data_IF_196911634940
#
_entry.id   IF_196911634940
#
_cell.length_a   1.000
_cell.length_b   1.000
_cell.length_c   1.000
_cell.angle_alpha   90.00
_cell.angle_beta   90.00
_cell.angle_gamma   90.00
#
_symmetry.space_group_name_H-M   'P 1'
#
loop_
_entity.id
_entity.type
_entity.pdbx_description
1 polymer ?
#
# COMPACT_ATOMS: atom_id res chain seq x y z
N UNK A 1 -1.70 -24.71 -9.07
CA UNK A 1 -2.54 -25.59 -9.92
C UNK A 1 -3.50 -24.67 -10.56
N UNK A 2 -3.31 -25.31 -11.87
CA UNK A 2 -4.35 -24.54 -12.96
C UNK A 2 -5.70 -24.93 -12.45
N UNK A 3 -6.34 -23.63 -12.73
CA UNK A 3 -8.07 -23.54 -12.23
C UNK A 3 -8.30 -24.70 -12.81
N UNK A 4 -9.38 -25.85 -12.37
CA UNK A 4 -9.97 -26.88 -13.12
C UNK A 4 -11.21 -26.83 -13.43
N UNK A 5 -11.76 -25.95 -12.46
CA UNK A 5 -13.22 -25.96 -12.21
C UNK A 5 -13.72 -24.61 -12.06
N UNK A 6 -14.86 -23.87 -12.63
CA UNK A 6 -15.17 -22.98 -11.99
C UNK A 6 -16.61 -23.27 -11.84
N UNK A 7 -17.70 -22.06 -11.12
CA UNK A 7 -19.09 -21.76 -10.85
C UNK A 7 -19.58 -21.15 -11.68
N UNK A 8 -20.87 -21.85 -12.56
CA UNK A 8 -21.46 -21.01 -13.84
C UNK A 8 -23.13 -21.19 -13.40
N UNK A 9 -24.01 -20.18 -13.64
CA UNK A 9 -25.06 -19.94 -13.56
C UNK A 9 -26.22 -20.75 -14.76
N UNK A 10 -27.08 -21.52 -14.09
CA UNK A 10 -27.72 -22.53 -14.79
C UNK A 10 -29.26 -22.29 -14.46
N UNK A 11 -30.18 -21.78 -15.45
CA UNK A 11 -31.53 -21.74 -15.58
C UNK A 11 -31.82 -21.60 -13.61
N UNK A 12 -31.32 -20.17 -13.17
CA UNK A 12 -31.92 -19.70 -12.52
C UNK A 12 -31.23 -20.73 -10.82
N UNK A 13 -30.08 -21.50 -11.12
CA UNK A 13 -29.40 -22.42 -10.10
C UNK A 13 -27.59 -21.97 -10.86
N UNK A 14 -26.99 -22.82 -9.51
CA UNK A 14 -25.47 -22.65 -9.67
C UNK A 14 -25.04 -24.41 -10.40
N UNK A 15 -24.12 -24.32 -11.23
CA UNK A 15 -23.37 -25.72 -11.44
C UNK A 15 -22.31 -25.69 -11.40
N UNK A 16 -20.97 -26.34 -11.00
CA UNK A 16 -19.75 -26.55 -11.62
C UNK A 16 -19.12 -27.35 -12.95
N UNK A 17 -18.67 -26.35 -13.25
CA UNK A 17 -18.33 -27.28 -14.94
C UNK A 17 -16.67 -26.98 -14.92
N UNK A 18 -16.16 -27.74 -15.58
CA UNK A 18 -14.35 -28.07 -16.10
C UNK A 18 -14.12 -26.72 -17.28
N UNK A 19 -13.32 -26.02 -16.92
CA UNK A 19 -12.82 -25.12 -17.56
C UNK A 19 -12.51 -25.56 -19.17
N UNK A 20 -11.97 -26.35 -19.85
CA UNK A 20 -11.53 -27.30 -20.34
C UNK A 20 -12.31 -27.61 -21.49
N UNK A 21 -13.45 -28.49 -21.02
CA UNK A 21 -14.57 -28.98 -22.11
C UNK A 21 -15.83 -28.59 -21.69
N UNK A 22 -16.10 -27.21 -20.40
CA UNK A 22 -17.13 -26.86 -19.75
C UNK A 22 -17.99 -28.31 -19.81
N UNK A 23 -17.95 -29.25 -19.23
CA UNK A 23 -18.91 -30.14 -19.16
C UNK A 23 -19.33 -30.12 -17.74
N UNK A 24 -20.35 -30.46 -17.54
CA UNK A 24 -20.83 -30.10 -15.90
C UNK A 24 -20.30 -31.18 -14.81
N UNK A 25 -19.99 -30.55 -13.77
CA UNK A 25 -19.23 -32.16 -12.47
C UNK A 25 -20.41 -31.91 -11.63
N UNK A 26 -21.20 -33.09 -11.17
CA UNK A 26 -21.95 -33.40 -10.89
C UNK A 26 -21.35 -33.79 -9.48
N UNK A 27 -22.32 -32.98 -8.48
CA UNK A 27 -21.31 -33.13 -6.63
C UNK A 27 -22.52 -33.15 -6.11
N UNK A 28 -22.13 -33.84 -4.92
CA UNK A 28 -23.76 -33.77 -4.11
C UNK A 28 -23.98 -32.25 -3.44
N UNK A 29 -25.43 -32.58 -4.11
CA UNK A 29 -26.36 -30.97 -3.71
C UNK A 29 -26.44 -30.19 -5.26
N UNK A 30 -25.60 -30.58 -5.91
CA UNK A 30 -25.67 -30.05 -7.45
C UNK A 30 -27.30 -30.50 -8.08
N UNK A 31 -27.82 -29.25 -8.95
CA UNK A 31 -27.40 -28.05 -9.22
C UNK A 31 -27.59 -27.36 -7.75
N UNK A 32 -26.85 -26.62 -7.13
CA UNK A 32 -27.23 -25.51 -6.26
C UNK A 32 -28.12 -24.02 -6.02
N UNK A 33 -28.54 -24.31 -5.11
CA UNK A 33 -29.73 -22.43 -5.04
C UNK A 33 -28.86 -21.54 -4.95
N UNK A 34 -28.18 -21.84 -3.96
CA UNK A 34 -26.83 -20.19 -3.73
C UNK A 34 -25.92 -20.78 -4.67
N UNK A 35 -25.48 -19.57 -4.93
CA UNK A 35 -24.05 -19.43 -5.19
C UNK A 35 -22.64 -19.88 -4.26
N UNK A 36 -23.05 -19.50 -3.18
CA UNK A 36 -22.08 -19.75 -2.09
C UNK A 36 -22.00 -21.19 -1.97
N UNK A 37 -22.93 -22.06 -1.94
CA UNK A 37 -22.97 -23.72 -2.38
C UNK A 37 -22.06 -24.23 -3.00
N UNK A 38 -22.20 -23.37 -4.73
CA UNK A 38 -21.43 -23.82 -5.70
C UNK A 38 -20.03 -23.98 -5.24
N UNK A 39 -19.69 -22.42 -4.86
CA UNK A 39 -18.54 -22.03 -4.81
C UNK A 39 -17.54 -22.83 -3.89
N UNK A 40 -18.27 -23.46 -2.65
CA UNK A 40 -17.75 -24.27 -1.39
C UNK A 40 -17.61 -25.85 -2.30
N UNK A 41 -18.80 -25.99 -2.72
CA UNK A 41 -18.05 -27.10 -3.21
C UNK A 41 -17.35 -27.40 -4.33
N UNK A 42 -16.81 -26.23 -5.32
CA UNK A 42 -16.27 -26.19 -6.56
C UNK A 42 -14.76 -25.96 -5.75
N UNK A 43 -14.29 -25.43 -4.57
CA UNK A 43 -13.57 -25.11 -3.74
C UNK A 43 -12.79 -26.51 -3.45
N UNK A 44 -13.77 -27.36 -3.14
CA UNK A 44 -13.70 -28.44 -2.33
C UNK A 44 -13.30 -29.59 -3.33
N UNK A 45 -13.21 -29.54 -4.84
CA UNK A 45 -12.73 -30.29 -5.95
C UNK A 45 -11.56 -29.59 -5.98
N UNK A 46 -11.16 -28.70 -6.08
CA UNK A 46 -9.72 -27.80 -6.34
C UNK A 46 -8.88 -28.41 -5.23
N UNK A 47 -9.12 -28.74 -3.80
CA UNK A 47 -8.56 -28.93 -2.61
C UNK A 47 -8.81 -30.45 -2.02
N UNK A 48 -8.64 -31.18 -2.45
CA UNK A 48 -9.15 -33.02 -2.27
C UNK A 48 -8.27 -33.16 -1.65
N UNK A 49 -8.35 -33.50 -0.09
CA UNK A 49 -7.15 -33.25 1.04
C UNK A 49 -7.28 -32.18 1.83
N UNK A 50 -8.19 -30.74 1.94
CA UNK A 50 -8.07 -29.58 2.69
C UNK A 50 -9.76 -29.73 3.14
N UNK A 51 -10.66 -30.98 3.08
CA UNK A 51 -11.51 -31.59 3.92
C UNK A 51 -10.96 -31.96 5.21
N UNK A 52 -11.91 -30.94 6.34
CA UNK A 52 -12.38 -31.42 7.24
C UNK A 52 -11.11 -30.97 8.28
N UNK A 53 -11.86 -29.76 8.74
CA UNK A 53 -11.33 -29.46 10.06
C UNK A 53 -11.91 -30.48 10.89
N UNK A 54 -11.63 -31.01 11.26
CA UNK A 54 -12.89 -31.72 12.43
C UNK A 54 -13.36 -31.21 13.00
N UNK A 55 -14.35 -31.93 13.39
CA UNK A 55 -15.61 -31.25 14.67
C UNK A 55 -14.85 -30.96 15.96
N UNK A 56 -14.70 -30.30 16.71
CA UNK A 56 -14.07 -29.89 17.64
C UNK A 56 -13.06 -29.12 17.99
N UNK A 57 -12.48 -28.35 16.44
CA UNK A 57 -10.98 -27.51 16.34
C UNK A 57 -11.52 -26.28 17.14
N UNK A 58 -10.56 -25.44 18.12
CA UNK A 58 -10.49 -24.53 18.29
C UNK A 58 -10.88 -23.16 17.63
N UNK A 59 -10.99 -21.72 17.70
CA UNK A 59 -11.23 -21.10 16.83
C UNK A 59 -9.81 -20.48 17.20
N UNK A 60 -9.06 -20.30 17.90
CA UNK A 60 -7.51 -19.99 17.54
C UNK A 60 -6.75 -20.81 16.65
N UNK A 61 -7.03 -22.47 16.71
CA UNK A 61 -6.07 -23.49 15.55
C UNK A 61 -7.18 -23.32 14.53
N UNK A 62 -8.15 -22.79 14.26
CA UNK A 62 -8.95 -22.92 13.01
C UNK A 62 -8.39 -21.44 12.50
N UNK A 63 -8.22 -20.52 13.22
CA UNK A 63 -7.18 -19.46 12.70
C UNK A 63 -5.98 -19.70 11.93
N UNK A 64 -5.17 -20.13 12.78
CA UNK A 64 -3.77 -20.70 12.37
C UNK A 64 -4.10 -21.33 11.00
N UNK A 65 -5.12 -22.35 11.12
CA UNK A 65 -5.05 -23.18 9.73
C UNK A 65 -5.28 -21.96 8.55
N UNK A 66 -6.56 -21.33 8.67
CA UNK A 66 -6.76 -19.89 7.55
C UNK A 66 -5.45 -19.60 7.42
N UNK A 67 -4.80 -18.96 8.08
CA UNK A 67 -3.46 -18.85 7.86
C UNK A 67 -2.36 -19.05 6.94
N UNK A 68 -2.17 -20.61 7.45
CA UNK A 68 -1.26 -21.14 6.35
C UNK A 68 -1.83 -21.35 4.93
N UNK A 69 -3.18 -22.01 5.03
CA UNK A 69 -3.93 -22.08 3.64
C UNK A 69 -3.66 -20.59 2.85
N UNK A 70 -3.88 -19.51 3.36
CA UNK A 70 -3.34 -18.27 2.66
C UNK A 70 -1.69 -18.21 1.97
N UNK A 71 -0.74 -18.63 3.32
CA UNK A 71 0.37 -19.15 2.25
C UNK A 71 0.61 -19.95 1.02
N UNK A 72 -0.08 -21.09 1.33
CA UNK A 72 -0.05 -22.06 0.16
C UNK A 72 -0.80 -21.72 -1.11
N UNK A 73 -2.12 -20.47 -0.78
CA UNK A 73 -2.53 -19.41 -2.16
C UNK A 73 -1.16 -18.64 -2.37
N UNK A 74 -0.29 -18.27 -2.13
CA UNK A 74 1.00 -17.52 -2.88
C UNK A 74 1.89 -17.97 -4.17
N UNK A 75 1.52 -19.71 -3.80
CA UNK A 75 2.44 -20.46 -4.45
C UNK A 75 1.23 -20.11 -6.06
N UNK A 76 0.11 -19.71 -5.72
CA UNK A 76 -0.83 -19.94 -6.96
C UNK A 76 -0.95 -18.62 -7.37
N UNK A 77 -0.10 -18.17 -7.82
CA UNK A 77 -0.49 -17.02 -8.91
C UNK A 77 -0.91 -16.00 -8.33
N UNK A 78 -0.11 -15.14 -7.31
CA UNK A 78 -0.34 -13.79 -7.28
C UNK A 78 -1.53 -13.41 -6.08
N UNK A 79 -2.40 -14.68 -5.40
CA UNK A 79 -3.87 -14.03 -4.84
C UNK A 79 -3.58 -13.16 -3.48
N UNK A 80 -2.06 -13.86 -2.70
CA UNK A 80 -1.83 -13.67 -1.80
C UNK A 80 -0.43 -12.83 -1.53
N UNK A 81 -0.04 -11.36 -0.89
CA UNK A 81 0.84 -10.95 -1.00
C UNK A 81 1.44 -11.53 0.20
N UNK A 82 3.18 -11.54 0.09
CA UNK A 82 3.83 -11.39 1.67
C UNK A 82 3.33 -10.70 2.25
N UNK A 83 3.42 -9.89 2.32
CA UNK A 83 3.01 -8.84 3.04
C UNK A 83 1.18 -8.96 3.97
N UNK A 84 -0.10 -9.67 3.45
CA UNK A 84 -0.93 -9.65 3.50
C UNK A 84 -0.83 -11.09 4.41
N UNK A 85 -0.02 -12.17 3.83
CA UNK A 85 0.51 -13.54 4.90
C UNK A 85 0.89 -12.51 6.39
N UNK A 86 2.02 -11.80 5.95
CA UNK A 86 2.99 -11.65 7.03
C UNK A 86 1.80 -10.41 8.53
N UNK A 87 0.30 -10.09 8.13
CA UNK A 87 -0.57 -9.38 8.84
C UNK A 87 -1.19 -10.48 8.83
N UNK A 88 -1.72 -11.93 8.56
CA UNK A 88 -2.86 -12.19 9.09
C UNK A 88 -1.91 -13.04 10.38
N UNK A 89 -0.44 -13.61 10.37
CA UNK A 89 0.27 -14.51 11.26
C UNK A 89 0.77 -13.19 12.13
N UNK A 90 0.77 -11.97 12.14
CA UNK A 90 0.66 -10.95 13.03
C UNK A 90 -0.76 -10.87 13.93
N UNK A 91 -1.51 -10.77 12.98
CA UNK A 91 -2.78 -11.04 14.15
C UNK A 91 -3.42 -12.04 14.80
N UNK A 92 -2.61 -13.22 14.12
CA UNK A 92 -2.84 -14.33 15.19
C UNK A 92 -1.73 -14.25 16.28
N UNK A 93 -0.65 -14.28 16.04
CA UNK A 93 0.53 -14.14 17.62
C UNK A 93 0.12 -12.99 18.27
N UNK A 94 -0.14 -11.88 17.79
CA UNK A 94 -0.12 -10.93 18.40
C UNK A 94 -1.20 -10.09 19.16
N UNK A 95 -2.51 -10.92 18.59
CA UNK A 95 -4.04 -10.38 19.07
C UNK A 95 -4.59 -11.80 19.22
N UNK A 96 -4.94 -12.70 18.51
CA UNK A 96 -5.81 -13.69 18.49
C UNK A 96 -5.08 -14.59 19.78
N UNK A 97 -3.55 -15.06 20.14
CA UNK A 97 -3.41 -15.72 21.00
C UNK A 97 -3.24 -15.45 22.19
N UNK A 98 -3.15 -14.41 22.50
CA UNK A 98 -3.20 -13.89 24.05
C UNK A 98 -4.54 -13.10 23.91
N UNK A 99 -5.21 -12.42 23.39
CA UNK A 99 -6.51 -12.12 24.30
C UNK A 99 -7.99 -12.92 23.54
N UNK A 100 -7.93 -14.12 22.54
CA UNK A 100 -9.11 -15.16 22.52
C UNK A 100 -9.30 -16.17 23.14
N UNK A 101 -9.93 -16.88 23.84
CA UNK A 101 -9.77 -17.87 24.94
C UNK A 101 -9.54 -19.30 24.01
N UNK A 102 -8.97 -19.52 24.37
CA UNK A 102 -7.92 -20.97 24.02
C UNK A 102 -9.05 -22.43 23.98
N UNK A 103 -10.08 -21.96 24.48
CA UNK A 103 -10.97 -23.63 24.64
C UNK A 103 -12.07 -23.10 23.54
N UNK A 104 -12.09 -21.71 22.97
CA UNK A 104 -13.85 -21.58 22.58
C UNK A 104 -13.45 -22.33 21.33
N UNK A 105 -14.23 -23.24 20.87
CA UNK A 105 -14.73 -24.12 19.71
C UNK A 105 -14.98 -23.05 18.47
N UNK A 106 -14.66 -23.62 17.12
CA UNK A 106 -15.01 -22.90 15.90
C UNK A 106 -16.48 -22.96 15.88
N UNK A 107 -17.33 -24.06 16.28
CA UNK A 107 -18.66 -24.03 15.75
C UNK A 107 -19.46 -23.63 17.40
N UNK A 108 -18.89 -23.23 18.31
CA UNK A 108 -19.19 -22.58 19.18
C UNK A 108 -19.15 -21.05 19.32
N UNK A 109 -18.41 -20.45 18.57
CA UNK A 109 -17.65 -18.91 18.56
C UNK A 109 -19.14 -18.24 18.75
N UNK A 110 -19.16 -17.25 19.24
CA UNK A 110 -20.11 -16.30 20.10
C UNK A 110 -19.99 -14.27 19.74
N UNK A 111 -20.98 -13.85 19.90
CA UNK A 111 -21.04 -12.34 19.75
C UNK A 111 -20.06 -12.43 21.29
N UNK A 112 -20.32 -12.75 22.28
CA UNK A 112 -19.56 -12.40 23.72
C UNK A 112 -18.29 -13.06 23.76
N UNK A 113 -17.78 -14.13 22.97
CA UNK A 113 -16.43 -14.06 22.50
C UNK A 113 -15.63 -13.31 21.89
N UNK A 114 -16.30 -12.43 21.29
CA UNK A 114 -15.52 -11.25 20.35
C UNK A 114 -15.43 -10.19 21.51
N UNK A 115 -16.89 -9.73 21.76
CA UNK A 115 -16.86 -9.36 23.26
C UNK A 115 -15.53 -8.95 24.21
N UNK A 116 -15.53 -10.22 24.69
CA UNK A 116 -14.75 -10.60 25.76
C UNK A 116 -13.32 -10.36 25.20
N UNK A 117 -12.65 -10.83 23.81
CA UNK A 117 -11.83 -10.92 22.67
C UNK A 117 -11.27 -9.07 22.68
N UNK A 118 -12.73 -8.22 22.76
CA UNK A 118 -11.83 -6.93 22.84
C UNK A 118 -12.01 -5.82 23.62
N UNK A 119 -12.67 -6.68 25.00
CA UNK A 119 -12.52 -6.07 26.25
C UNK A 119 -11.13 -6.65 26.65
N UNK A 120 -10.73 -7.79 26.57
CA UNK A 120 -9.41 -7.83 27.46
C UNK A 120 -7.91 -7.24 26.57
N UNK A 121 -8.10 -7.38 25.25
CA UNK A 121 -7.01 -6.66 24.43
C UNK A 121 -7.49 -5.04 24.52
N UNK A 122 -8.58 -4.64 24.71
CA UNK A 122 -8.35 -3.41 25.26
C UNK A 122 -8.15 -2.44 26.61
N UNK A 123 -7.96 -3.50 27.74
CA UNK A 123 -7.45 -3.68 29.08
C UNK A 123 -6.00 -3.31 28.98
N UNK A 124 -5.55 -4.29 27.91
CA UNK A 124 -4.45 -3.82 27.54
C UNK A 124 -3.43 -2.91 26.55
N UNK A 125 -4.36 -2.02 26.28
CA UNK A 125 -4.01 -0.47 26.00
C UNK A 125 -3.74 -0.71 24.56
N UNK A 126 -4.36 -2.16 23.65
CA UNK A 126 -4.31 -1.86 22.18
C UNK A 126 -4.93 -0.71 21.90
N UNK A 127 -4.16 -0.38 20.75
CA UNK A 127 -5.34 0.73 19.93
C UNK A 127 -6.29 0.33 19.09
N UNK A 128 -7.23 1.19 19.60
CA UNK A 128 -8.78 1.07 18.34
C UNK A 128 -8.50 0.52 17.38
N UNK A 129 -7.28 1.19 15.99
CA UNK A 129 -7.02 1.21 15.04
C UNK A 129 -6.73 -0.54 14.67
N UNK A 130 -5.70 -0.92 15.81
CA UNK A 130 -5.28 -2.11 15.47
C UNK A 130 -6.28 -3.22 16.15
N UNK A 131 -7.04 -3.14 16.82
CA UNK A 131 -8.45 -4.12 17.08
C UNK A 131 -9.56 -3.78 16.06
N UNK A 132 -9.36 -2.81 15.61
CA UNK A 132 -10.26 -2.37 14.34
C UNK A 132 -9.91 -3.82 13.23
N UNK A 133 -8.59 -3.62 12.56
CA UNK A 133 -7.94 -4.31 11.76
C UNK A 133 -7.49 -5.99 12.31
N UNK A 134 -7.80 -6.09 13.27
CA UNK A 134 -8.33 -7.94 14.02
C UNK A 134 -9.77 -8.08 13.99
N UNK A 135 -10.24 -7.35 14.30
CA UNK A 135 -11.93 -7.68 13.87
C UNK A 135 -11.97 -8.00 11.99
N UNK A 136 -11.56 -6.69 11.84
CA UNK A 136 -11.39 -7.38 10.07
C UNK A 136 -10.51 -8.36 9.59
N UNK A 137 -9.72 -9.11 10.18
CA UNK A 137 -9.18 -10.39 9.25
C UNK A 137 -10.00 -11.44 10.27
N UNK A 138 -10.30 -11.38 11.57
CA UNK A 138 -11.61 -12.70 11.96
C UNK A 138 -12.93 -12.55 10.76
N UNK A 139 -12.96 -11.76 10.98
CA UNK A 139 -14.52 -11.43 9.76
C UNK A 139 -14.33 -12.02 8.56
N UNK A 140 -12.82 -12.09 7.92
CA UNK A 140 -12.58 -12.29 6.69
C UNK A 140 -12.62 -14.31 7.02
N UNK A 141 -11.88 -13.65 8.32
CA UNK A 141 -11.82 -15.48 8.65
C UNK A 141 -12.84 -16.45 8.73
N UNK A 142 -13.87 -15.92 9.35
CA UNK A 142 -15.18 -16.54 9.48
C UNK A 142 -16.25 -16.53 7.94
N UNK A 143 -15.69 -15.47 7.66
CA UNK A 143 -16.35 -15.82 6.13
C UNK A 143 -15.70 -16.68 5.31
N UNK A 144 -14.54 -16.90 5.30
CA UNK A 144 -13.93 -17.88 4.44
C UNK A 144 -14.14 -19.36 4.75
N UNK A 145 -14.30 -19.68 6.29
CA UNK A 145 -14.95 -20.81 7.35
C UNK A 145 -15.81 -21.29 6.87
N UNK A 146 -16.83 -20.13 6.73
CA UNK A 146 -18.24 -20.47 6.73
C UNK A 146 -18.34 -20.73 4.89
N UNK A 147 -17.50 -20.19 3.82
CA UNK A 147 -17.34 -20.84 2.50
C UNK A 147 -16.62 -22.00 2.43
N UNK A 148 -16.11 -22.62 3.32
CA UNK A 148 -15.54 -24.07 3.16
C UNK A 148 -16.32 -25.35 4.10
N UNK A 149 -17.22 -24.65 4.75
CA UNK A 149 -18.40 -25.45 5.60
C UNK A 149 -17.04 -25.79 7.01
N UNK A 150 -16.56 -25.25 7.52
CA UNK A 150 -15.91 -25.06 8.80
C UNK A 150 -16.79 -24.48 9.96
N UNK A 151 -18.39 -25.08 9.85
CA UNK A 151 -19.16 -24.61 11.07
C UNK A 151 -19.19 -23.28 11.95
N UNK A 152 -18.65 -22.06 11.41
CA UNK A 152 -18.34 -20.84 12.40
C UNK A 152 -19.62 -20.26 12.42
N UNK A 153 -19.55 -19.09 13.51
CA UNK A 153 -20.86 -18.15 14.19
C UNK A 153 -21.05 -17.12 12.80
N UNK A 154 -22.19 -17.78 12.13
CA UNK A 154 -23.13 -16.61 10.86
C UNK A 154 -23.41 -15.14 11.13
N UNK A 155 -23.72 -14.79 12.50
CA UNK A 155 -23.75 -13.33 12.80
C UNK A 155 -23.02 -12.54 12.94
N UNK A 156 -21.61 -12.88 12.86
CA UNK A 156 -20.08 -12.74 13.17
C UNK A 156 -20.48 -11.74 11.47
N UNK A 157 -20.51 -11.70 10.64
CA UNK A 157 -20.54 -11.48 9.02
C UNK A 157 -21.02 -9.94 9.55
N UNK A 158 -21.87 -9.13 9.94
CA UNK A 158 -23.23 -8.18 10.21
C UNK A 158 -22.19 -7.14 11.18
N UNK A 159 -21.22 -8.29 11.87
CA UNK A 159 -20.50 -7.66 13.52
C UNK A 159 -19.86 -6.22 12.64
N UNK A 160 -19.96 -4.88 13.40
CA UNK A 160 -19.11 -3.54 13.21
C UNK A 160 -18.75 -3.32 15.30
N UNK A 161 -17.39 -3.21 14.87
CA UNK A 161 -16.76 -2.63 16.34
C UNK A 161 -17.28 -1.17 16.36
N UNK A 162 -18.12 -0.65 15.95
CA UNK A 162 -18.76 0.88 16.49
C UNK A 162 -19.97 0.70 17.43
N UNK A 163 -20.51 -0.33 16.89
CA UNK A 163 -21.72 -0.94 17.91
C UNK A 163 -21.48 -1.23 19.27
N UNK A 164 -19.96 -1.78 19.30
CA UNK A 164 -19.39 -2.25 21.21
C UNK A 164 -19.16 -0.99 21.67
N UNK A 165 -19.44 0.15 21.70
CA UNK A 165 -18.61 1.53 22.44
C UNK A 165 -19.18 1.01 24.11
N UNK A 166 -19.46 0.65 24.65
CA UNK A 166 -19.58 -0.51 25.67
C UNK A 166 -18.66 -0.91 25.82
N UNK A 167 -18.01 -1.99 24.97
CA UNK A 167 -16.97 -2.96 25.50
C UNK A 167 -15.81 -1.94 25.14
N UNK A 168 -15.44 -1.09 24.44
CA UNK A 168 -14.43 -0.04 23.86
C UNK A 168 -15.29 1.24 24.19
N UNK A 169 -14.63 1.95 25.13
CA UNK A 169 -15.40 3.22 25.23
C UNK A 169 -14.58 4.11 23.96
N UNK A 170 -15.92 4.50 23.59
CA UNK A 170 -15.53 5.60 23.05
C UNK A 170 -15.26 7.02 23.49
N UNK A 171 -13.54 6.76 23.40
CA UNK A 171 -12.28 7.90 23.79
C UNK A 171 -12.17 8.50 22.10
N UNK A 172 -12.93 9.54 22.04
CA UNK A 172 -12.82 10.54 20.66
C UNK A 172 -11.58 10.30 20.05
N UNK A 173 -10.46 10.60 20.85
CA UNK A 173 -9.16 10.37 20.48
C UNK A 173 -8.65 9.04 20.19
N UNK A 174 -9.56 8.02 20.30
CA UNK A 174 -9.09 6.76 19.53
C UNK A 174 -9.95 6.82 18.20
N UNK A 175 -11.09 7.31 18.30
CA UNK A 175 -11.86 7.77 16.36
C UNK A 175 -11.40 8.28 15.78
N UNK A 176 -10.83 9.49 16.08
CA UNK A 176 -10.53 10.57 15.19
C UNK A 176 -9.16 10.14 14.48
N UNK A 177 -8.87 10.31 13.38
CA UNK A 177 -7.51 10.49 12.31
C UNK A 177 -6.94 11.58 12.83
N UNK A 178 -5.63 11.04 13.98
CA UNK A 178 -4.43 12.13 13.72
C UNK A 178 -4.47 12.78 12.53
N UNK A 179 -4.12 14.32 12.94
CA UNK A 179 -4.51 15.55 11.27
C UNK A 179 -2.73 14.47 10.98
N UNK A 180 -2.97 14.48 9.52
CA UNK A 180 -1.77 14.23 9.22
C UNK A 180 -1.11 15.61 8.65
N UNK A 181 0.00 15.73 9.19
CA UNK A 181 0.25 17.31 8.73
C UNK A 181 0.83 17.26 7.40
N UNK A 182 -0.28 18.60 6.62
CA UNK A 182 0.57 18.77 5.06
C UNK A 182 1.71 20.06 4.96
N UNK A 183 2.67 19.70 4.91
CA UNK A 183 4.00 20.40 4.52
C UNK A 183 3.46 21.62 3.87
N UNK A 184 4.12 22.63 4.20
CA UNK A 184 4.06 23.93 3.26
C UNK A 184 4.91 24.21 2.40
N UNK A 185 4.53 25.05 1.37
CA UNK A 185 5.29 25.23 0.08
C UNK A 185 6.87 25.40 0.59
N UNK A 186 7.20 26.18 1.41
CA UNK A 186 8.36 26.60 2.05
C UNK A 186 8.91 25.94 2.37
N UNK A 187 8.24 25.14 3.40
CA UNK A 187 9.57 24.27 4.36
C UNK A 187 9.87 22.95 3.85
N UNK A 188 9.22 22.37 2.24
CA UNK A 188 9.31 21.67 0.97
C UNK A 188 10.61 22.06 0.77
N UNK A 189 10.53 23.56 0.11
CA UNK A 189 11.53 24.38 -0.29
C UNK A 189 13.07 24.33 0.83
N UNK A 190 12.63 24.45 1.70
CA UNK A 190 13.98 24.50 2.88
C UNK A 190 14.81 23.20 2.88
N UNK A 191 13.75 22.06 2.82
CA UNK A 191 14.52 21.22 2.78
C UNK A 191 15.03 20.64 1.65
N UNK A 192 14.71 21.11 0.26
CA UNK A 192 15.40 20.50 -0.79
C UNK A 192 16.37 21.57 -1.21
N UNK A 193 16.34 22.97 -0.64
CA UNK A 193 17.76 23.45 -0.65
C UNK A 193 18.72 23.23 -0.33
N UNK A 194 18.56 23.06 1.32
CA UNK A 194 19.30 22.03 2.18
C UNK A 194 19.91 20.97 1.95
N UNK A 195 19.71 20.39 0.99
CA UNK A 195 19.81 19.18 0.57
C UNK A 195 20.75 19.55 -0.71
N UNK A 196 20.38 20.55 -1.08
CA UNK A 196 21.17 20.33 -2.23
C UNK A 196 22.41 21.37 -1.94
N UNK A 197 22.49 22.04 -1.16
CA UNK A 197 23.59 23.11 -0.70
C UNK A 197 24.48 21.84 0.09
N UNK A 198 23.92 21.05 1.15
CA UNK A 198 25.15 20.32 1.51
C UNK A 198 25.24 19.29 0.61
N UNK A 199 24.72 18.72 -0.50
CA UNK A 199 25.40 18.33 -1.80
C UNK A 199 26.62 18.95 -3.05
N UNK A 200 25.96 20.44 -3.38
CA UNK A 200 26.97 20.99 -4.07
C UNK A 200 28.30 21.67 -3.54
N UNK A 201 27.97 21.73 -2.19
CA UNK A 201 29.37 22.54 -1.45
C UNK A 201 30.40 21.84 -1.11
N UNK A 202 29.60 20.26 -0.75
CA UNK A 202 30.88 19.30 -0.47
C UNK A 202 31.55 19.19 -1.54
N UNK A 203 33.19 18.94 -0.69
CA UNK A 203 34.24 18.39 -1.78
C UNK A 203 34.44 17.38 -2.29
N UNK A 204 34.14 16.29 -1.37
CA UNK A 204 33.44 15.18 -1.91
C UNK A 204 32.47 14.52 -2.36
N UNK A 205 31.49 15.84 -2.73
CA UNK A 205 30.02 15.31 -3.57
C UNK A 205 29.09 14.35 -2.20
N UNK A 206 28.93 15.09 -1.23
CA UNK A 206 27.89 14.06 -0.16
C UNK A 206 26.88 13.51 -1.19
N UNK A 207 27.27 11.99 -1.22
CA UNK A 207 26.37 10.98 -1.69
C UNK A 207 25.00 11.45 -1.25
N UNK A 208 24.29 11.23 0.51
CA UNK A 208 23.58 11.33 1.16
C UNK A 208 22.48 12.21 0.91
N UNK A 209 23.34 13.54 0.65
CA UNK A 209 22.94 14.99 0.17
C UNK A 209 22.18 15.01 -0.98
N UNK A 210 22.79 14.32 -2.04
CA UNK A 210 22.17 14.37 -3.15
C UNK A 210 21.01 13.28 -2.96
N UNK A 211 21.19 11.93 -2.65
CA UNK A 211 20.22 11.16 -2.81
C UNK A 211 19.37 12.35 -1.51
N UNK A 212 19.49 12.44 -0.96
CA UNK A 212 17.86 13.46 0.33
C UNK A 212 17.78 14.19 -0.64
N UNK A 213 18.45 15.49 -1.90
CA UNK A 213 17.75 15.81 -2.53
C UNK A 213 16.85 15.43 -3.90
N UNK A 214 17.33 14.48 -4.28
CA UNK A 214 16.69 13.59 -5.28
C UNK A 214 15.17 13.03 -4.59
N UNK A 215 15.41 12.59 -3.24
CA UNK A 215 14.20 12.14 -2.47
C UNK A 215 12.99 12.83 -2.77
N UNK A 216 13.31 14.29 -1.98
CA UNK A 216 12.85 15.27 -1.65
C UNK A 216 11.92 15.88 -3.51
N UNK A 217 12.56 15.99 -4.20
CA UNK A 217 12.42 16.43 -5.21
C UNK A 217 11.49 15.76 -6.18
N UNK A 218 11.51 14.34 -5.91
CA UNK A 218 10.45 13.30 -6.37
C UNK A 218 9.12 13.16 -5.65
N UNK A 219 9.02 13.41 -4.84
CA UNK A 219 8.07 13.36 -3.64
C UNK A 219 7.33 14.59 -3.83
N UNK A 220 7.89 15.87 -4.00
CA UNK A 220 7.10 16.77 -4.13
C UNK A 220 6.92 17.14 -5.15
N UNK A 221 7.01 16.55 -6.39
CA UNK A 221 6.78 16.54 -7.97
C UNK A 221 5.77 15.87 -7.99
N UNK A 222 6.01 14.49 -7.77
CA UNK A 222 4.86 13.26 -8.03
C UNK A 222 4.61 12.75 -7.34
N UNK A 223 4.54 13.05 -5.86
CA UNK A 223 3.95 12.34 -4.73
C UNK A 223 3.39 10.63 -4.91
N UNK A 224 4.91 10.54 -4.74
CA UNK A 224 4.93 8.71 -5.50
C UNK A 224 5.01 8.28 -3.93
N UNK A 225 4.27 7.14 -3.91
CA UNK A 225 4.83 6.13 -2.82
C UNK A 225 6.00 5.91 -2.42
N UNK A 226 6.59 4.79 -1.36
CA UNK A 226 7.80 4.62 -1.46
C UNK A 226 8.14 3.88 -2.32
N UNK A 227 7.52 2.66 -2.22
CA UNK A 227 7.41 1.28 -3.20
C UNK A 227 7.22 1.72 -4.55
N UNK A 228 6.47 2.83 -5.07
CA UNK A 228 6.10 3.14 -6.92
C UNK A 228 8.08 4.25 -6.83
N UNK A 229 8.31 5.00 -6.05
CA UNK A 229 9.58 5.25 -5.98
C UNK A 229 10.95 4.94 -6.26
N UNK A 230 11.01 3.55 -5.59
CA UNK A 230 11.67 2.33 -5.55
C UNK A 230 12.11 1.83 -7.06
N UNK A 231 10.52 1.42 -7.71
CA UNK A 231 10.24 0.83 -8.66
C UNK A 231 10.52 1.72 -9.90
N UNK A 232 11.22 2.95 -10.02
CA UNK A 232 11.07 3.87 -10.67
C UNK A 232 12.42 3.54 -11.32
N UNK A 233 12.09 3.28 -13.24
CA UNK A 233 12.73 2.97 -13.54
C UNK A 233 13.62 4.31 -14.64
N UNK A 234 14.55 4.54 -14.76
CA UNK A 234 15.53 5.39 -16.02
C UNK A 234 14.14 5.32 -17.33
N UNK A 235 14.04 4.33 -17.99
CA UNK A 235 13.52 4.07 -18.56
C UNK A 235 12.00 4.50 -18.64
N UNK A 236 11.53 4.44 -17.74
CA UNK A 236 10.14 5.14 -17.49
C UNK A 236 10.16 6.79 -17.56
N UNK A 237 10.78 7.69 -17.70
CA UNK A 237 10.82 8.41 -18.40
C UNK A 237 11.39 8.72 -19.78
N UNK A 238 10.36 9.09 -20.27
CA UNK A 238 10.79 9.55 -21.23
C UNK A 238 10.46 11.45 -21.98
N UNK A 239 11.80 11.69 -22.33
CA UNK A 239 12.10 13.26 -23.05
C UNK A 239 11.10 13.78 -23.51
N UNK A 240 11.19 13.16 -24.91
CA UNK A 240 10.73 13.19 -26.18
C UNK A 240 9.14 13.47 -25.58
N UNK A 241 8.10 12.76 -25.19
CA UNK A 241 6.97 12.89 -24.80
C UNK A 241 6.38 13.18 -23.79
N UNK A 242 7.67 14.33 -22.72
CA UNK A 242 7.62 14.70 -21.24
C UNK A 242 6.61 14.24 -20.68
N UNK A 243 6.56 12.24 -20.39
CA UNK A 243 6.21 11.39 -19.66
C UNK A 243 6.98 10.45 -18.39
N UNK A 244 6.21 10.78 -17.25
CA UNK A 244 6.66 9.55 -16.54
C UNK A 244 6.31 8.77 -16.11
N UNK A 245 6.25 7.19 -16.23
CA UNK A 245 5.17 5.90 -16.29
C UNK A 245 5.28 5.44 -15.08
N UNK A 246 4.75 5.16 -14.16
CA UNK A 246 4.32 4.89 -13.06
C UNK A 246 3.34 3.54 -13.02
N UNK A 247 4.74 1.96 -13.21
CA UNK A 247 4.14 0.33 -13.67
C UNK A 247 4.52 -0.63 -13.08
N UNK A 248 5.48 -0.12 -11.62
CA UNK A 248 6.07 -0.96 -11.19
C UNK A 248 6.39 -0.74 -9.57
N UNK A 249 6.58 -1.71 -9.06
CA UNK A 249 7.24 -1.66 -7.71
C UNK A 249 8.43 -2.31 -7.05
N UNK A 250 9.19 -2.09 -6.20
CA UNK A 250 10.16 -2.76 -5.61
C UNK A 250 9.26 -3.19 -4.72
N UNK A 251 9.01 -4.70 -4.47
CA UNK A 251 8.99 -5.27 -2.94
C UNK A 251 10.41 -6.43 -2.70
N UNK A 252 11.35 -6.04 -1.75
CA UNK A 252 12.42 -6.73 -1.70
C UNK A 252 11.89 -8.66 -1.12
N UNK A 253 10.78 -8.65 -0.42
CA UNK A 253 10.32 -9.84 0.13
C UNK A 253 9.33 -10.61 -0.69
N UNK A 254 9.66 -9.85 -1.87
CA UNK A 254 8.85 -10.62 -3.25
C UNK A 254 9.41 -11.02 -4.25
N UNK A 255 10.78 -11.22 -4.18
CA UNK A 255 12.05 -10.98 -5.13
C UNK A 255 12.24 -9.77 -6.12
N UNK A 256 12.24 -8.67 -5.86
CA UNK A 256 12.18 -7.33 -6.59
C UNK A 256 11.37 -6.52 -7.13
N UNK A 257 11.79 -6.58 -8.00
CA UNK A 257 10.70 -5.45 -9.07
C UNK A 257 9.39 -6.47 -9.63
N UNK A 258 8.45 -5.85 -9.09
CA UNK A 258 7.45 -6.08 -9.71
C UNK A 258 6.01 -5.15 -10.87
N UNK A 259 5.98 -5.53 -11.95
CA UNK A 259 5.82 -4.98 -12.93
C UNK A 259 4.13 -4.80 -12.69
N UNK A 260 3.98 -4.56 -11.62
CA UNK A 260 2.43 -4.49 -11.04
C UNK A 260 2.42 -3.88 -9.91
N UNK A 261 1.12 -3.30 -9.61
CA UNK A 261 0.91 -1.96 -8.61
C UNK A 261 0.14 -2.71 -7.40
N UNK A 262 -0.17 -1.96 -6.49
CA UNK A 262 -1.08 -2.37 -5.37
C UNK A 262 -2.58 -2.92 -5.70
N UNK A 263 -2.85 -1.92 -6.81
CA UNK A 263 -4.29 -1.80 -7.56
C UNK A 263 -4.03 -1.85 -8.93
N UNK A 264 -4.80 -2.13 -10.11
CA UNK A 264 -4.31 -1.79 -11.49
C UNK A 264 -4.25 -0.50 -11.27
N UNK A 265 -5.83 0.49 -11.39
CA UNK A 265 -5.95 1.75 -11.12
C UNK A 265 -4.99 2.62 -10.82
N UNK A 266 -4.05 2.08 -9.94
CA UNK A 266 -2.83 3.12 -9.71
C UNK A 266 -1.75 3.48 -10.60
N UNK A 267 -2.17 2.10 -11.71
CA UNK A 267 -1.05 2.45 -12.96
C UNK A 267 -1.00 3.82 -13.64
N UNK A 268 -0.26 4.80 -13.55
CA UNK A 268 -0.49 5.92 -14.22
C UNK A 268 0.47 6.62 -15.55
N UNK A 269 0.27 7.66 -16.01
CA UNK A 269 1.35 8.43 -16.75
C UNK A 269 0.90 9.51 -15.92
N UNK A 270 1.94 10.02 -15.68
CA UNK A 270 2.41 11.49 -15.14
C UNK A 270 3.33 12.72 -16.26
N UNK A 271 2.76 13.47 -16.59
CA UNK A 271 2.98 14.44 -17.65
C UNK A 271 4.36 15.51 -16.94
N UNK A 272 5.29 15.49 -17.77
CA UNK A 272 6.17 16.27 -16.93
C UNK A 272 6.45 17.85 -17.49
N UNK A 273 6.66 18.85 -16.69
CA UNK A 273 6.96 20.02 -17.25
C UNK A 273 8.90 19.88 -17.49
N UNK A 274 8.74 21.51 -17.91
CA UNK A 274 10.29 21.82 -17.91
C UNK A 274 11.47 21.58 -16.72
N UNK A 275 10.65 21.95 -15.58
CA UNK A 275 11.73 21.99 -14.39
C UNK A 275 12.09 20.84 -14.02
N UNK A 276 10.79 19.62 -14.36
CA UNK A 276 10.74 17.93 -14.00
C UNK A 276 11.87 17.50 -15.03
N UNK A 277 11.83 18.58 -16.33
CA UNK A 277 12.61 17.83 -17.25
C UNK A 277 14.25 17.95 -17.06
N UNK A 278 14.41 19.33 -15.97
CA UNK A 278 15.92 19.51 -15.81
C UNK A 278 16.30 19.04 -14.74
N UNK A 279 15.42 18.76 -14.11
CA UNK A 279 16.01 17.42 -12.75
C UNK A 279 16.63 16.36 -12.85
N UNK A 280 15.27 15.56 -13.76
CA UNK A 280 15.94 14.35 -14.16
C UNK A 280 17.15 13.89 -14.94
N UNK A 281 17.34 15.17 -16.28
CA UNK A 281 18.23 15.61 -16.72
C UNK A 281 19.67 15.56 -15.94
N UNK A 282 19.75 16.58 -15.07
CA UNK A 282 20.78 16.70 -13.69
C UNK A 282 20.79 15.68 -12.97
N UNK A 283 19.84 15.01 -12.08
CA UNK A 283 20.14 13.51 -11.74
C UNK A 283 20.16 12.27 -12.69
N UNK A 284 20.18 12.38 -13.89
CA UNK A 284 20.83 10.96 -14.45
C UNK A 284 22.25 11.75 -14.77
N UNK A 285 22.27 12.98 -15.22
CA UNK A 285 23.78 13.00 -15.57
C UNK A 285 24.48 13.11 -14.24
N UNK A 286 24.20 12.93 -12.93
CA UNK A 286 24.96 13.14 -11.84
C UNK A 286 25.04 11.16 -11.65
N UNK A 287 24.22 10.39 -12.01
CA UNK A 287 24.04 9.12 -11.69
C UNK A 287 25.18 8.21 -12.64
N UNK A 288 25.41 9.37 -13.86
CA UNK A 288 26.17 8.75 -15.18
C UNK A 288 27.59 8.81 -14.59
N UNK A 289 28.26 9.95 -13.81
CA UNK A 289 29.02 10.09 -13.40
C UNK A 289 29.69 9.23 -11.98
N UNK A 290 28.40 8.15 -11.42
CA UNK A 290 29.18 7.28 -10.63
C UNK A 290 29.16 6.21 -11.22
N UNK A 291 29.12 5.64 -12.53
CA UNK A 291 29.86 4.51 -13.50
C UNK A 291 28.84 3.54 -12.87
N UNK A 292 27.26 3.70 -12.83
CA UNK A 292 26.43 2.22 -12.33
C UNK A 292 25.73 2.29 -13.17
N UNK A 293 25.40 1.40 -13.98
CA UNK A 293 24.40 0.11 -14.78
C UNK A 293 23.46 -0.02 -14.51
N UNK A 294 22.64 0.84 -13.47
CA UNK A 294 21.75 0.31 -12.36
C UNK A 294 20.56 1.03 -13.39
N UNK A 295 19.37 0.26 -13.89
CA UNK A 295 18.41 1.02 -14.12
C UNK A 295 17.31 1.73 -13.31
N UNK A 296 17.29 1.81 -12.17
CA UNK A 296 16.53 2.78 -11.41
C UNK A 296 16.71 4.19 -11.22
N UNK A 297 16.30 4.91 -10.91
CA UNK A 297 16.01 6.05 -10.87
C UNK A 297 17.07 6.56 -9.43
N UNK A 298 16.47 5.84 -8.35
CA UNK A 298 17.25 5.60 -7.17
C UNK A 298 17.82 4.53 -6.83
N UNK A 299 19.24 4.39 -7.15
CA UNK A 299 19.50 3.18 -7.33
C UNK A 299 20.26 3.06 -6.09
N UNK A 300 20.79 1.57 -5.59
CA UNK A 300 21.32 1.08 -4.41
C UNK A 300 23.21 1.66 -4.31
N UNK A 301 23.42 2.72 -3.58
CA UNK A 301 24.48 2.56 -3.48
C UNK A 301 25.65 1.75 -2.66
N UNK A 302 25.27 0.92 -2.03
CA UNK A 302 26.37 0.06 -1.09
C UNK A 302 26.13 -1.42 -1.41
N UNK A 303 26.94 -1.72 -1.63
CA UNK A 303 27.22 -3.53 -2.01
C UNK A 303 26.74 -3.67 -3.63
N UNK A 304 27.84 -2.57 -4.44
CA UNK A 304 27.38 -2.71 -6.04
C UNK A 304 27.30 -4.41 -6.33
N UNK A 305 28.48 -5.22 -5.43
CA UNK A 305 28.67 -6.69 -6.18
C UNK A 305 27.60 -7.78 -5.49
N UNK A 306 26.55 -7.21 -4.78
CA UNK A 306 25.84 -8.19 -4.60
C UNK A 306 24.10 -7.79 -5.04
N UNK A 307 24.51 -6.23 -5.10
CA UNK A 307 22.83 -5.61 -5.76
C UNK A 307 22.89 -5.12 -6.87
N UNK A 308 23.60 -5.16 -7.94
CA UNK A 308 24.19 -4.54 -8.83
C UNK A 308 22.55 -3.55 -9.57
N UNK A 309 22.01 -4.09 -9.65
CA UNK A 309 20.30 -3.93 -10.34
C UNK A 309 19.43 -3.62 -9.03
N UNK A 310 19.33 -3.49 -8.19
CA UNK A 310 18.30 -3.12 -6.82
C UNK A 310 18.56 -1.19 -6.60
N UNK A 311 17.46 -1.17 -6.18
CA UNK A 311 16.58 0.50 -5.96
C UNK A 311 17.71 0.59 -4.66
N UNK A 312 17.56 2.05 -3.85
CA UNK A 312 17.71 2.25 -2.62
C UNK A 312 16.80 1.50 -2.23
N UNK A 313 17.40 0.77 -0.26
CA UNK A 313 16.37 0.07 0.10
C UNK A 313 15.57 1.07 0.77
N UNK A 314 14.00 0.80 1.21
CA UNK A 314 12.94 1.27 1.97
C UNK A 314 13.95 2.33 3.16
N UNK A 315 14.73 1.17 3.86
CA UNK A 315 15.45 1.63 5.58
C UNK A 315 16.46 3.04 5.15
N UNK A 316 17.32 2.75 4.12
CA UNK A 316 18.11 4.36 3.04
C UNK A 316 17.04 5.21 3.03
N UNK A 317 15.86 5.44 2.21
CA UNK A 317 15.01 6.54 1.83
C UNK A 317 14.35 6.98 2.98
N UNK A 318 13.89 5.75 4.07
CA UNK A 318 13.47 6.58 5.05
C UNK A 318 14.17 7.18 6.22
N UNK A 319 15.69 6.58 6.34
CA UNK A 319 16.74 7.63 6.99
C UNK A 319 16.78 8.61 6.48
N UNK A 320 17.24 9.21 4.80
CA UNK A 320 17.53 10.32 4.21
C UNK A 320 16.32 11.35 4.57
N UNK A 321 14.91 10.87 4.58
CA UNK A 321 13.84 11.71 5.10
C UNK A 321 13.92 12.19 6.50
N UNK A 322 14.24 11.20 7.06
CA UNK A 322 14.24 11.73 8.61
C UNK A 322 15.35 12.16 8.94
N UNK A 323 16.51 12.28 8.08
CA UNK A 323 18.04 13.14 8.46
C UNK A 323 17.57 14.52 7.75
N UNK A 324 16.57 14.64 7.03
CA UNK A 324 16.33 15.71 6.70
C UNK A 324 15.46 16.48 7.25
N UNK A 325 14.59 15.87 8.22
CA UNK A 325 13.91 16.57 8.99
C UNK A 325 14.62 17.07 10.25
N UNK A 326 15.54 16.23 10.66
CA UNK A 326 16.78 17.07 11.82
C UNK A 326 17.40 17.94 11.44
N UNK A 327 17.66 18.10 10.63
CA UNK A 327 18.61 19.19 9.81
C UNK A 327 17.41 20.35 9.46
N UNK A 328 16.43 20.81 9.33
CA UNK A 328 15.45 21.83 9.55
C UNK A 328 14.73 21.18 10.72
N UNK A 329 15.49 21.06 11.85
CA UNK A 329 14.96 21.02 13.38
C UNK A 329 13.33 20.66 13.04
N UNK A 330 12.68 20.02 11.96
CA UNK A 330 11.10 19.22 12.51
C UNK A 330 11.04 18.11 13.25
N UNK A 331 12.12 17.47 13.57
CA UNK A 331 12.34 16.38 14.26
C UNK A 331 13.69 16.39 15.27
N UNK A 332 13.52 15.46 16.33
CA UNK A 332 14.57 15.00 17.41
C UNK A 332 14.97 13.46 16.67
N UNK A 333 15.75 13.60 15.79
CA UNK A 333 16.82 11.83 15.42
C UNK A 333 18.00 11.98 16.24
N UNK A 334 17.66 10.45 16.59
CA UNK A 334 19.14 9.59 17.29
C UNK A 334 19.62 8.45 15.73
N UNK A 335 20.41 8.42 15.08
CA UNK A 335 21.21 7.86 13.94
C UNK A 335 22.05 6.82 14.54
N UNK A 336 21.84 5.68 14.41
CA UNK A 336 22.31 4.30 15.22
C UNK A 336 23.35 4.16 14.12
N UNK A 337 24.33 3.39 14.44
CA UNK A 337 25.26 2.42 13.55
C UNK A 337 24.99 1.53 12.86
N UNK A 338 23.91 0.77 13.33
CA UNK A 338 23.11 -0.24 12.27
C UNK A 338 22.25 0.66 11.39
N UNK A 339 22.13 1.92 11.14
CA UNK A 339 21.46 2.48 10.00
C UNK A 339 19.80 2.61 11.18
N UNK A 340 19.48 2.23 12.08
CA UNK A 340 18.45 2.47 12.79
C UNK A 340 18.27 3.42 13.20
N UNK A 341 17.28 4.74 12.92
CA UNK A 341 16.56 5.57 13.32
C UNK A 341 16.01 5.62 14.60
N UNK A 342 16.44 6.47 15.35
CA UNK A 342 14.93 6.75 16.36
C UNK A 342 14.60 8.01 16.43
N UNK A 343 13.49 8.02 16.33
CA UNK A 343 12.72 9.63 16.66
C UNK A 343 11.91 9.67 17.72
N UNK A 344 13.50 10.93 18.33
CA UNK A 344 13.05 11.30 19.93
C UNK A 344 11.53 12.61 19.76
N UNK A 345 11.49 12.90 19.41
CA UNK A 345 10.19 13.50 19.39
C UNK A 345 10.02 14.47 17.05
N UNK A 346 9.11 14.90 17.14
CA UNK A 346 8.89 15.52 15.80
C UNK A 346 7.51 16.66 16.04
N UNK A 347 7.35 17.84 15.34
CA UNK A 347 6.50 18.49 15.32
C UNK A 347 5.38 17.96 14.14
N UNK A 348 5.95 17.42 13.25
CA UNK A 348 5.22 16.44 12.01
C UNK A 348 4.25 15.40 12.93
N UNK A 349 3.06 15.41 12.25
CA UNK A 349 2.00 14.12 12.83
C UNK A 349 1.82 13.54 11.07
N UNK A 350 2.38 12.36 11.64
CA UNK A 350 2.23 11.50 10.85
C UNK A 350 3.51 10.46 10.21
N UNK A 351 3.27 9.61 9.28
CA UNK A 351 4.87 9.48 8.48
C UNK A 351 5.54 10.50 7.81
N UNK A 352 6.68 10.62 7.52
CA UNK A 352 7.28 11.36 7.00
C UNK A 352 6.89 11.71 5.44
N UNK A 353 7.33 10.40 4.80
CA UNK A 353 6.85 10.41 3.44
C UNK A 353 5.47 10.38 2.99
N UNK A 354 4.91 10.10 3.83
CA UNK A 354 3.24 9.98 3.66
C UNK A 354 3.01 11.94 3.67
N UNK A 355 3.68 12.62 3.81
CA UNK A 355 3.12 14.18 4.51
C UNK A 355 3.61 14.44 2.88
N UNK A 356 4.66 14.60 2.19
CA UNK A 356 4.79 14.88 0.80
C UNK A 356 3.53 14.59 -0.03
N UNK A 357 3.18 13.49 0.04
CA UNK A 357 2.14 12.96 -0.93
C UNK A 357 0.81 13.50 -0.31
N UNK A 358 0.28 13.65 0.74
CA UNK A 358 -0.64 14.46 1.33
C UNK A 358 -0.49 15.75 0.79
N UNK A 359 0.47 16.85 1.03
CA UNK A 359 0.20 17.69 0.29
C UNK A 359 0.27 18.04 -1.41
N UNK A 360 0.86 16.74 -2.25
CA UNK A 360 0.81 16.39 -3.20
C UNK A 360 -0.91 16.60 -3.78
N UNK A 361 -1.43 15.71 -3.12
CA UNK A 361 -2.79 15.31 -3.09
C UNK A 361 -3.81 16.69 -2.76
N UNK A 362 -3.27 17.17 -1.57
CA UNK A 362 -3.91 18.37 -1.52
C UNK A 362 -4.20 19.47 -2.29
N UNK A 363 -2.41 19.67 -2.93
CA UNK A 363 -2.65 20.70 -4.46
C UNK A 363 -3.38 19.89 -4.99
N UNK A 364 -3.54 19.13 -5.56
CA UNK A 364 -4.47 18.33 -6.82
C UNK A 364 -5.99 18.53 -6.86
N UNK A 365 -6.14 18.41 -5.25
CA UNK A 365 -7.34 18.84 -4.99
C UNK A 365 -7.98 20.13 -4.97
N UNK A 366 -6.80 21.44 -4.53
CA UNK A 366 -6.94 22.93 -4.86
C UNK A 366 -7.35 23.18 -6.27
N UNK A 367 -6.41 22.52 -6.97
CA UNK A 367 -6.46 22.46 -8.44
C UNK A 367 -7.37 21.92 -9.16
N UNK A 368 -8.83 20.83 -8.40
CA UNK A 368 -9.61 20.54 -8.92
C UNK A 368 -10.37 21.82 -8.41
N UNK A 369 -10.60 22.55 -7.32
CA UNK A 369 -11.62 23.49 -6.59
C UNK A 369 -11.71 24.49 -7.67
N UNK A 370 -10.33 24.99 -7.82
CA UNK A 370 -9.84 26.33 -8.87
C UNK A 370 -10.11 26.15 -10.18
N UNK A 371 -11.11 24.58 -10.33
CA UNK A 371 -11.38 24.56 -12.17
C UNK A 371 -10.33 24.16 -12.87
N UNK A 372 -8.42 24.66 -13.05
CA UNK A 372 -7.36 23.99 -13.31
C UNK A 372 -7.49 22.48 -13.78
N UNK A 373 -8.29 21.77 -13.06
CA UNK A 373 -8.22 20.06 -13.52
C UNK A 373 -9.78 19.60 -13.36
N UNK A 374 -9.81 18.63 -14.05
CA UNK A 374 -10.96 17.91 -13.38
C UNK A 374 -11.10 16.53 -12.40
N UNK A 375 -11.99 15.83 -12.27
CA UNK A 375 -11.77 14.31 -10.93
C UNK A 375 -11.16 13.91 -11.34
N UNK A 376 -11.10 13.29 -13.07
CA UNK A 376 -10.52 12.17 -13.50
C UNK A 376 -9.03 12.82 -13.84
N UNK A 377 -8.63 13.69 -14.39
CA UNK A 377 -7.41 14.21 -13.96
C UNK A 377 -6.44 14.25 -12.46
N UNK A 378 -7.53 14.61 -11.61
CA UNK A 378 -7.05 14.63 -10.47
C UNK A 378 -6.75 12.87 -9.86
N UNK A 379 -7.57 11.95 -10.09
CA UNK A 379 -7.27 10.87 -9.66
C UNK A 379 -6.59 10.16 -10.35
N UNK A 380 -6.13 10.19 -11.73
CA UNK A 380 -4.97 10.05 -12.40
C UNK A 380 -3.27 10.03 -12.40
N UNK A 381 -3.35 11.16 -11.79
CA UNK A 381 -2.58 11.98 -11.07
C UNK A 381 -2.08 11.16 -9.70
N UNK A 382 -3.25 11.28 -8.75
CA UNK A 382 -2.43 10.93 -7.92
C UNK A 382 -2.86 9.35 -7.48
N UNK A 383 -3.17 8.22 -8.46
CA UNK A 383 -3.10 7.49 -8.66
C UNK A 383 -3.70 6.45 -7.61
N UNK A 384 -5.28 6.51 -7.35
CA UNK A 384 -5.87 6.47 -6.69
C UNK A 384 -7.05 5.73 -7.63
N UNK A 385 -7.73 4.38 -7.36
CA UNK A 385 -8.73 3.60 -7.77
C UNK A 385 -9.97 3.95 -7.19
N UNK A 386 -10.12 4.44 -6.34
CA UNK A 386 -11.02 4.99 -6.01
C UNK A 386 -10.86 6.55 -5.43
N UNK A 387 -11.87 7.29 -5.55
CA UNK A 387 -11.37 9.11 -4.75
C UNK A 387 -11.73 8.91 -3.93
N UNK A 388 -13.04 7.91 -2.81
CA UNK A 388 -12.99 8.01 -1.72
C UNK A 388 -11.93 7.57 -0.52
N UNK A 389 -10.94 7.03 -1.77
CA UNK A 389 -9.35 7.17 -0.73
C UNK A 389 -9.07 8.67 0.10
N UNK A 390 -9.12 9.92 -1.13
CA UNK A 390 -8.13 11.26 -0.79
C UNK A 390 -10.11 12.25 -0.58
N UNK A 391 -11.12 11.99 -1.01
CA UNK A 391 -12.51 12.37 -0.59
C UNK A 391 -13.62 11.07 -1.01
N UNK A 392 -14.61 10.46 -0.26
CA UNK A 392 -15.60 9.58 -0.74
C UNK A 392 -15.97 9.99 -1.90
N UNK A 393 -15.93 10.75 -2.58
CA UNK A 393 -16.20 11.55 -3.88
C UNK A 393 -16.64 11.23 -5.58
N UNK A 394 -15.50 10.65 -5.62
CA UNK A 394 -15.06 9.96 -7.26
C UNK A 394 -15.51 8.69 -7.75
N UNK A 395 -16.16 8.95 -8.98
CA UNK A 395 -16.47 8.01 -9.89
C UNK A 395 -15.55 7.16 -10.35
N UNK A 396 -15.96 5.79 -11.52
CA UNK A 396 -15.20 4.94 -11.47
C UNK A 396 -14.50 4.64 -13.28
N UNK A 397 -14.18 5.76 -13.75
CA UNK A 397 -14.00 5.84 -15.46
C UNK A 397 -12.57 6.08 -15.78
N UNK A 398 -11.48 4.95 -16.29
CA UNK A 398 -10.21 5.50 -16.60
C UNK A 398 -10.75 6.39 -17.90
N UNK A 399 -10.32 7.89 -18.10
CA UNK A 399 -10.34 8.54 -18.95
C UNK A 399 -8.94 8.58 -20.17
N UNK A 400 -8.91 8.37 -20.97
CA UNK A 400 -7.68 8.11 -22.05
C UNK A 400 -7.57 9.39 -21.77
N UNK A 401 -6.33 10.92 -21.71
CA UNK A 401 -6.20 11.95 -21.31
C UNK A 401 -5.72 12.09 -22.88
N UNK A 402 -6.44 13.38 -23.70
CA UNK A 402 -5.61 13.60 -24.88
C UNK A 402 -4.53 14.65 -24.84
N UNK A 403 -3.80 14.55 -25.91
CA UNK A 403 -2.06 15.27 -25.72
C UNK A 403 -2.53 16.88 -25.18
N UNK A 404 -3.86 17.54 -25.76
CA UNK A 404 -3.83 18.70 -25.66
C UNK A 404 -4.43 18.77 -23.88
N UNK A 405 -4.85 17.70 -23.65
CA UNK A 405 -5.24 17.72 -21.75
C UNK A 405 -3.96 17.38 -20.89
N UNK A 406 -2.83 16.74 -21.72
CA UNK A 406 -1.76 16.45 -21.09
C UNK A 406 -0.85 17.70 -21.32
N UNK A 407 -1.10 18.68 -21.75
CA UNK A 407 -0.26 19.77 -21.72
C UNK A 407 -0.82 21.01 -20.45
N UNK A 408 -2.50 20.62 -20.27
CA UNK A 408 -2.79 21.67 -19.93
C UNK A 408 -2.82 21.49 -18.19
N UNK A 409 -2.88 19.57 -18.05
CA UNK A 409 -2.12 19.27 -16.49
C UNK A 409 -1.08 19.28 -16.31
N UNK A 410 -0.12 19.37 -17.02
CA UNK A 410 1.10 19.43 -16.90
C UNK A 410 1.37 21.12 -15.87
N UNK A 411 0.83 22.21 -17.24
CA UNK A 411 0.81 23.62 -16.81
C UNK A 411 0.05 23.89 -15.18
N UNK A 412 -1.32 23.21 -14.85
CA UNK A 412 -2.29 23.02 -13.42
C UNK A 412 -0.84 22.48 -12.81
N UNK A 413 -0.38 21.17 -12.44
CA UNK A 413 0.48 21.11 -11.80
C UNK A 413 1.51 21.80 -11.38
N UNK A 414 2.07 22.32 -12.65
CA UNK A 414 3.47 23.58 -12.26
C UNK A 414 2.49 24.47 -11.29
N UNK A 415 1.62 25.02 -11.91
CA UNK A 415 1.25 26.18 -10.76
C UNK A 415 0.92 26.02 -9.54
N UNK A 416 0.33 25.17 -9.36
CA UNK A 416 -0.28 24.18 -7.60
C UNK A 416 0.76 23.57 -7.02
N UNK A 417 1.99 23.11 -7.46
CA UNK A 417 2.89 21.77 -6.97
C UNK A 417 3.95 22.83 -6.26
N UNK A 418 4.14 24.00 -7.57
CA UNK A 418 5.65 25.25 -7.40
C UNK A 418 6.60 24.40 -7.89
N UNK A 419 6.22 23.68 -8.84
CA UNK A 419 7.52 22.84 -9.78
C UNK A 419 8.78 24.02 -9.71
N UNK A 420 8.65 24.58 -10.17
CA UNK A 420 9.19 25.62 -10.71
C UNK A 420 10.52 25.96 -9.43
N UNK A 421 10.14 26.10 -8.20
CA UNK A 421 11.35 26.15 -7.83
C UNK A 421 12.22 25.32 -7.88
N UNK A 422 12.48 24.06 -8.36
CA UNK A 422 13.52 22.91 -8.22
C UNK A 422 14.20 23.21 -9.59
N UNK A 423 13.80 23.92 -10.87
CA UNK A 423 14.89 24.83 -11.56
C UNK A 423 15.66 26.13 -10.67
N UNK A 424 14.89 27.29 -9.82
CA UNK A 424 15.45 27.70 -9.20
C UNK A 424 16.82 27.71 -8.09
N UNK A 425 16.39 26.14 -7.68
CA UNK A 425 17.68 25.59 -6.60
C UNK A 425 18.71 25.39 -7.55
N UNK A 426 18.40 24.39 -8.61
CA UNK A 426 19.51 24.05 -9.62
C UNK A 426 20.51 25.27 -10.21
N UNK A 427 19.78 26.21 -10.46
CA UNK A 427 20.26 27.55 -11.13
C UNK A 427 21.27 28.19 -10.63
N UNK A 428 20.89 27.98 -8.63
CA UNK A 428 21.85 28.65 -7.79
C UNK A 428 23.47 28.31 -7.38
#
# INVERSE_FOLDING_TARGET
MTKIYRVTPKNKKWIIQKIDDRSTVKVEGSPFKLKSDAENACWKLHNPGAADIKTGITFVDAFLKFAELKADLKNDNNRVTAHSLQRYMTTYTKRIVPYMDKKVLLSNFKLGDMEAFLKKAYDDKVTFKTLRNAVKDIKHFIKQANLRGWEPCRDMETFKIYDYAYVIPNDDALITRKPTTVLSQEMCFKLMVNAYQHWSNSKNLDRDAAYRFAIFSMMFMFGLRPSEMQGLKRSSINFDTKTLKVEGVWIASEGGYLNRLKNPGSRRTLNLDDDNIKFFKMWFYYLDGLDTDNPFVLPAMHNLSTRKHAPACYKYIHNQVWRGYAEEGLADCTFKRDGTVVINSSTLKGHPMKTFRHRFCTKLMKALRDQDMDQNEVKSQAGHVKFTTTSEIYGNHLVDISKDDQARIAKARGKHLGTSIISQIIEK
#
